data_IF_115948811519
#
_entry.id   IF_115948811519
#
_cell.length_a   1.000
_cell.length_b   1.000
_cell.length_c   1.000
_cell.angle_alpha   90.00
_cell.angle_beta   90.00
_cell.angle_gamma   90.00
#
_symmetry.space_group_name_H-M   'P 1'
#
loop_
_entity.id
_entity.type
_entity.pdbx_description
1 polymer ?
#
# COMPACT_ATOMS: atom_id res chain seq x y z
N UNK A 1 2.99 -30.50 -29.11
CA UNK A 1 3.96 -29.79 -28.21
C UNK A 1 4.29 -28.16 -28.57
N UNK A 2 3.30 -27.66 -28.43
CA UNK A 2 3.07 -26.27 -27.87
C UNK A 2 2.33 -25.46 -26.87
N UNK A 3 1.90 -26.58 -26.30
CA UNK A 3 1.19 -25.75 -24.75
C UNK A 3 2.42 -25.79 -23.58
N UNK A 4 3.25 -25.48 -23.88
CA UNK A 4 4.83 -25.51 -23.10
C UNK A 4 5.13 -24.50 -23.06
N UNK A 5 5.02 -23.59 -23.47
CA UNK A 5 6.40 -22.56 -23.86
C UNK A 5 5.29 -21.26 -23.83
N UNK A 6 4.65 -21.16 -22.44
CA UNK A 6 4.12 -20.10 -22.12
C UNK A 6 4.28 -18.69 -22.78
N UNK A 7 3.47 -18.19 -23.05
CA UNK A 7 3.11 -17.02 -23.44
C UNK A 7 4.27 -16.04 -23.06
N UNK A 8 5.68 -15.69 -23.57
CA UNK A 8 5.96 -14.21 -22.68
C UNK A 8 5.13 -13.36 -23.04
N UNK A 9 4.81 -13.14 -21.26
CA UNK A 9 3.86 -12.40 -20.87
C UNK A 9 4.21 -10.88 -21.45
N UNK A 10 3.15 -10.41 -22.41
CA UNK A 10 3.50 -8.57 -22.90
C UNK A 10 3.99 -7.73 -21.79
N UNK A 11 5.04 -6.75 -21.81
CA UNK A 11 5.73 -6.32 -20.82
C UNK A 11 4.45 -5.11 -19.76
N UNK A 12 3.87 -5.07 -20.98
CA UNK A 12 2.43 -4.11 -20.62
C UNK A 12 1.37 -4.90 -19.65
N UNK A 13 1.07 -5.66 -19.75
CA UNK A 13 0.12 -7.16 -18.98
C UNK A 13 1.05 -7.45 -17.95
N UNK A 14 2.84 -7.77 -17.56
CA UNK A 14 3.19 -7.43 -16.31
C UNK A 14 3.14 -6.30 -15.65
N UNK A 15 3.30 -5.00 -16.14
CA UNK A 15 2.64 -3.73 -15.05
C UNK A 15 2.00 -3.67 -14.94
N UNK A 16 0.42 -4.21 -15.86
CA UNK A 16 -0.84 -3.83 -15.27
C UNK A 16 -0.79 -5.25 -14.11
N UNK A 17 -0.55 -6.26 -14.35
CA UNK A 17 -0.44 -7.34 -13.12
C UNK A 17 -0.06 -6.80 -11.99
N UNK A 18 0.88 -6.22 -12.12
CA UNK A 18 2.27 -5.60 -10.70
C UNK A 18 0.79 -4.33 -10.10
N UNK A 19 0.17 -3.74 -10.61
CA UNK A 19 -0.64 -2.50 -10.55
C UNK A 19 -1.78 -3.17 -10.21
N UNK A 20 -2.14 -3.98 -9.87
CA UNK A 20 -3.56 -4.65 -9.79
C UNK A 20 -3.17 -5.02 -8.62
N UNK A 21 -1.90 -5.93 -8.12
CA UNK A 21 -1.21 -6.89 -6.84
C UNK A 21 -1.24 -5.58 -6.03
N UNK A 22 -0.49 -4.41 -6.07
CA UNK A 22 -0.69 -3.12 -5.43
C UNK A 22 -1.61 -2.90 -4.93
N UNK A 23 -2.24 -2.33 -5.93
CA UNK A 23 -3.98 -1.62 -5.28
C UNK A 23 -4.12 -2.88 -4.53
N UNK A 24 -4.19 -4.16 -4.22
CA UNK A 24 -4.71 -4.95 -3.32
C UNK A 24 -4.09 -4.38 -2.25
N UNK A 25 -2.57 -4.78 -2.23
CA UNK A 25 -1.97 -4.56 -0.73
C UNK A 25 -2.33 -3.11 -0.50
N UNK A 26 -2.27 -2.02 -1.40
CA UNK A 26 -2.77 -1.04 -0.52
C UNK A 26 -4.45 -0.82 0.22
N UNK A 27 -5.18 -1.38 -0.22
CA UNK A 27 -6.26 -1.77 0.27
C UNK A 27 -6.32 -2.94 1.71
N UNK A 28 -5.63 -3.76 1.34
CA UNK A 28 -5.16 -4.43 2.87
C UNK A 28 -4.67 -3.75 3.78
N UNK A 29 -3.60 -3.00 3.31
CA UNK A 29 -3.04 -1.79 4.01
C UNK A 29 -3.81 -1.00 4.86
N UNK A 30 -5.04 -0.35 4.45
CA UNK A 30 -6.07 0.79 4.73
C UNK A 30 -6.89 -0.07 6.03
N UNK A 31 -7.30 -1.33 4.99
CA UNK A 31 -7.86 -2.05 6.08
C UNK A 31 -7.39 -2.37 7.65
N UNK A 32 -6.07 -2.90 7.88
CA UNK A 32 -5.14 -3.09 8.93
C UNK A 32 -5.15 -1.61 9.60
N UNK A 33 -4.87 -0.54 9.33
CA UNK A 33 -4.60 0.30 9.48
C UNK A 33 -6.12 0.93 10.32
N UNK A 34 -6.99 0.93 9.86
CA UNK A 34 -8.52 1.23 10.26
C UNK A 34 -8.44 -0.08 11.90
N UNK A 35 -8.08 -1.33 12.09
CA UNK A 35 -8.47 -2.04 12.84
C UNK A 35 -6.94 -1.61 13.91
N UNK A 36 -6.28 -1.36 13.56
CA UNK A 36 -5.15 -0.52 14.38
C UNK A 36 -5.42 0.80 15.34
N UNK A 37 -6.22 1.28 14.47
CA UNK A 37 -6.54 2.65 15.02
C UNK A 37 -7.65 2.45 15.83
N UNK A 38 -8.76 1.35 15.66
CA UNK A 38 -9.86 1.18 16.79
C UNK A 38 -9.32 0.76 17.99
N UNK A 39 -8.21 -0.63 17.80
CA UNK A 39 -7.98 -1.24 18.86
C UNK A 39 -6.78 0.01 19.81
N UNK A 40 -6.29 1.29 19.28
CA UNK A 40 -5.89 2.39 19.69
C UNK A 40 -6.93 3.21 20.65
N UNK A 41 -7.55 3.09 20.24
CA UNK A 41 -9.17 4.07 20.43
C UNK A 41 -9.77 3.17 21.99
N UNK A 42 -9.42 1.78 21.60
CA UNK A 42 -10.25 0.90 22.61
C UNK A 42 -9.14 1.21 23.78
N UNK A 43 -7.56 0.82 23.89
CA UNK A 43 -6.91 0.84 25.03
C UNK A 43 -6.86 2.45 25.51
N UNK A 44 -6.64 3.42 25.00
CA UNK A 44 -7.19 4.35 24.98
C UNK A 44 -8.75 4.75 25.99
N UNK A 45 -9.70 4.07 25.85
CA UNK A 45 -10.63 4.04 26.83
C UNK A 45 -10.26 3.48 27.61
N UNK A 46 -9.54 1.87 27.98
CA UNK A 46 -9.14 1.10 29.23
C UNK A 46 -8.67 2.13 29.71
N UNK A 47 -7.20 2.47 29.48
CA UNK A 47 -6.34 3.46 30.49
C UNK A 47 -7.41 4.82 31.00
N UNK A 48 -8.57 4.66 30.51
CA UNK A 48 -9.36 6.56 31.18
C UNK A 48 -9.81 5.82 32.31
N UNK A 49 -10.64 4.54 32.15
CA UNK A 49 -11.50 3.50 33.40
C UNK A 49 -10.53 3.12 34.38
N UNK A 50 -9.01 2.76 34.15
CA UNK A 50 -8.34 1.96 35.29
C UNK A 50 -7.73 3.16 36.07
N UNK A 51 -7.34 4.47 34.90
CA UNK A 51 -7.02 5.53 36.03
C UNK A 51 -7.60 5.75 36.92
N UNK A 52 -9.03 5.96 36.68
CA UNK A 52 -10.56 6.48 37.67
C UNK A 52 -10.42 5.00 38.68
N UNK A 53 -9.86 4.08 38.58
CA UNK A 53 -9.88 2.97 39.47
C UNK A 53 -8.85 2.95 40.66
N UNK A 54 -7.65 3.88 39.72
CA UNK A 54 -6.38 4.27 40.61
C UNK A 54 -5.41 2.80 40.48
N UNK A 55 -6.00 1.78 40.06
CA UNK A 55 -4.86 0.51 39.53
C UNK A 55 -3.67 0.89 38.64
N UNK A 56 -2.44 1.26 38.81
CA UNK A 56 -1.29 1.73 38.33
C UNK A 56 -0.78 0.92 37.92
N UNK A 57 -0.34 -0.60 38.06
CA UNK A 57 0.23 -1.19 37.15
C UNK A 57 -0.52 -1.93 35.85
N UNK A 58 -1.46 -2.36 35.86
CA UNK A 58 -2.19 -2.40 34.54
C UNK A 58 -1.99 -1.44 33.52
N UNK A 59 -2.03 0.34 34.39
CA UNK A 59 -1.62 1.22 33.42
C UNK A 59 -0.69 1.49 32.87
N UNK A 60 0.42 0.82 33.25
CA UNK A 60 1.81 0.79 32.60
C UNK A 60 1.79 0.28 31.65
N UNK A 61 1.24 -0.97 31.77
CA UNK A 61 0.97 -2.22 30.88
C UNK A 61 -0.25 -2.00 29.75
N UNK A 62 -0.97 -0.89 29.44
CA UNK A 62 -1.72 -0.88 28.72
C UNK A 62 -1.03 0.64 27.90
N UNK A 63 -0.28 1.20 28.77
CA UNK A 63 0.35 2.27 28.31
C UNK A 63 1.40 1.85 27.49
N UNK A 64 2.11 0.64 27.81
CA UNK A 64 3.26 -0.12 26.78
C UNK A 64 2.37 -0.46 25.37
N UNK A 65 1.99 -1.27 25.47
CA UNK A 65 0.88 -1.57 24.32
C UNK A 65 0.21 -0.44 23.41
N UNK A 66 -0.22 1.00 24.16
CA UNK A 66 -0.48 1.63 23.32
C UNK A 66 0.51 2.39 22.30
N UNK A 67 1.80 2.59 23.12
CA UNK A 67 3.00 2.99 22.45
C UNK A 67 3.44 2.28 21.17
N UNK A 68 3.46 0.66 21.32
CA UNK A 68 3.65 -0.05 20.15
C UNK A 68 2.62 0.03 18.88
N UNK A 69 1.08 0.21 19.31
CA UNK A 69 0.54 -0.12 18.58
C UNK A 69 0.50 1.35 17.17
N UNK A 70 0.68 2.81 18.18
CA UNK A 70 1.37 3.74 17.58
C UNK A 70 2.62 3.84 16.50
N UNK A 71 3.55 3.02 16.67
CA UNK A 71 5.14 2.67 16.27
C UNK A 71 4.28 1.80 14.93
N UNK A 72 3.67 0.86 15.19
CA UNK A 72 2.70 0.10 14.31
C UNK A 72 2.14 0.51 13.05
N UNK A 73 0.90 1.80 13.74
CA UNK A 73 0.29 2.66 12.75
C UNK A 73 1.20 3.41 12.07
N UNK A 74 2.80 4.12 12.08
CA UNK A 74 3.66 4.99 11.55
C UNK A 74 4.29 3.87 10.35
N UNK A 75 4.75 2.99 10.81
CA UNK A 75 5.00 2.29 9.71
C UNK A 75 4.31 1.47 8.73
N UNK A 76 2.96 1.39 9.49
CA UNK A 76 1.70 0.81 7.86
C UNK A 76 1.46 2.22 6.99
N UNK A 77 1.84 3.96 7.72
CA UNK A 77 1.59 4.81 7.22
C UNK A 77 2.89 4.91 6.13
N UNK A 78 3.60 4.54 6.57
CA UNK A 78 5.01 4.56 5.80
C UNK A 78 4.93 4.08 4.81
N UNK A 79 4.77 2.77 4.61
CA UNK A 79 4.60 1.51 3.60
C UNK A 79 3.54 1.93 2.66
N UNK A 80 2.27 2.50 2.94
CA UNK A 80 1.21 2.91 1.86
C UNK A 80 1.67 4.35 1.39
N UNK A 81 2.93 4.64 1.68
CA UNK A 81 3.24 5.99 1.42
C UNK A 81 3.90 5.06 0.08
N UNK A 82 4.81 4.71 0.34
CA UNK A 82 6.13 3.62 -0.80
C UNK A 82 5.23 3.31 -1.74
N UNK A 83 4.51 3.10 -1.08
CA UNK A 83 3.33 1.39 -2.45
C UNK A 83 2.76 2.61 -3.11
N UNK A 84 1.82 3.63 -2.89
CA UNK A 84 1.67 5.09 -3.58
C UNK A 84 2.66 5.91 -4.31
N UNK A 85 4.31 5.97 -3.91
CA UNK A 85 5.12 6.11 -4.91
C UNK A 85 5.55 5.15 -5.96
N UNK A 86 5.07 3.96 -5.85
CA UNK A 86 5.53 2.69 -6.78
C UNK A 86 4.36 3.10 -7.80
N UNK A 87 3.45 2.83 -7.49
CA UNK A 87 2.23 3.19 -8.32
C UNK A 87 2.62 4.15 -9.20
N UNK A 88 2.78 5.46 -8.34
CA UNK A 88 3.04 6.56 -9.35
C UNK A 88 4.21 6.37 -10.37
N UNK A 89 5.02 5.62 -10.43
CA UNK A 89 6.18 5.47 -11.08
C UNK A 89 5.70 4.46 -12.21
N UNK A 90 4.79 3.47 -11.76
CA UNK A 90 4.81 2.28 -13.01
C UNK A 90 3.54 3.41 -13.62
N UNK A 91 2.69 4.28 -13.22
CA UNK A 91 1.78 4.80 -14.00
C UNK A 91 2.77 5.98 -14.74
N UNK A 92 3.75 6.49 -14.39
CA UNK A 92 4.67 7.41 -15.05
C UNK A 92 5.00 6.23 -16.59
N UNK A 93 5.70 5.56 -15.97
CA UNK A 93 6.63 4.53 -16.72
C UNK A 93 5.43 3.86 -17.97
N UNK A 94 3.94 3.54 -17.61
CA UNK A 94 3.44 3.24 -18.92
C UNK A 94 3.01 4.22 -19.55
N UNK A 95 2.62 5.61 -19.04
CA UNK A 95 2.34 6.97 -19.61
C UNK A 95 3.34 7.15 -20.83
N UNK A 96 4.82 7.46 -20.43
CA UNK A 96 6.19 7.47 -21.44
C UNK A 96 5.86 6.28 -22.24
N UNK A 97 5.74 5.01 -22.63
CA UNK A 97 5.53 3.92 -23.11
C UNK A 97 4.43 4.16 -24.44
N UNK A 98 3.37 4.31 -23.98
CA UNK A 98 2.39 5.03 -24.71
C UNK A 98 2.61 6.14 -25.67
N UNK A 99 3.42 7.10 -25.05
CA UNK A 99 3.47 8.75 -25.92
C UNK A 99 4.63 8.10 -26.74
N UNK A 100 5.98 7.09 -26.28
CA UNK A 100 6.91 6.71 -27.03
C UNK A 100 6.25 6.03 -28.04
N UNK A 101 5.08 4.83 -27.59
CA UNK A 101 4.55 4.07 -29.33
C UNK A 101 3.64 5.59 -30.21
N UNK A 102 2.99 6.08 -29.38
CA UNK A 102 2.37 7.23 -30.21
C UNK A 102 3.07 8.20 -31.33
N UNK A 103 3.94 8.89 -30.49
CA UNK A 103 5.42 8.90 -31.65
C UNK A 103 6.52 8.78 -32.73
N UNK A 104 6.15 6.87 -32.44
CA UNK A 104 6.58 6.48 -33.73
C UNK A 104 5.86 6.24 -34.66
N UNK A 105 4.77 6.01 -34.55
CA UNK A 105 3.31 5.97 -35.24
C UNK A 105 3.61 7.54 -36.28
N UNK A 106 3.52 8.62 -35.35
CA UNK A 106 3.09 9.74 -36.32
C UNK A 106 4.20 10.12 -36.92
N UNK A 107 5.81 9.72 -36.22
CA UNK A 107 7.10 9.64 -37.26
C UNK A 107 6.59 8.87 -38.70
N UNK A 108 6.16 7.75 -38.49
CA UNK A 108 6.37 7.06 -39.95
C UNK A 108 4.81 7.37 -40.65
N UNK A 109 3.95 7.86 -40.44
CA UNK A 109 2.68 8.65 -41.06
C UNK A 109 3.25 9.83 -41.78
N UNK A 110 3.94 10.76 -41.24
CA UNK A 110 4.83 12.04 -41.54
C UNK A 110 5.59 11.95 -42.71
N UNK A 111 5.90 11.07 -42.78
CA UNK A 111 7.66 10.82 -43.34
C UNK A 111 6.99 10.04 -44.39
N UNK A 112 5.50 9.57 -44.96
CA UNK A 112 4.85 9.01 -46.35
C UNK A 112 4.19 10.49 -46.78
#
# INVERSE_FOLDING_TARGET
MAFLFGHRVKPEEVLRKNLNALRCTERELNRQLMVLQEEEKKIAREIKTLGRKGEIEPIKIMARNMVKTRRQIKKFNLMKTNIQGLCIEIRTMKSTNQMANAMSGVAKVSVD
#
